data_IF_613222643074
#
_entry.id   IF_613222643074
#
_cell.length_a   1.000
_cell.length_b   1.000
_cell.length_c   1.000
_cell.angle_alpha   90.00
_cell.angle_beta   90.00
_cell.angle_gamma   90.00
#
_symmetry.space_group_name_H-M   'P 1'
#
loop_
_entity.id
_entity.type
_entity.pdbx_description
1 polymer ?
#
# COMPACT_ATOMS: atom_id res chain seq x y z
N UNK A 1 -10.31 -16.53 7.31
CA UNK A 1 -10.27 -17.02 5.63
C UNK A 1 -10.35 -17.84 4.90
N UNK A 2 -9.79 -19.04 5.85
CA UNK A 2 -9.16 -20.46 5.24
C UNK A 2 -10.80 -21.29 5.87
N UNK A 3 -11.22 -20.97 6.73
CA UNK A 3 -12.99 -21.19 7.02
C UNK A 3 -13.45 -20.83 6.17
N UNK A 4 -13.58 -19.64 5.23
CA UNK A 4 -14.61 -19.31 4.85
C UNK A 4 -14.38 -19.91 3.29
N UNK A 5 -13.52 -19.91 2.81
CA UNK A 5 -12.45 -19.94 1.21
C UNK A 5 -12.14 -21.43 1.18
N UNK A 6 -12.13 -22.76 2.67
CA UNK A 6 -11.19 -23.24 2.15
C UNK A 6 -9.43 -23.30 2.48
N UNK A 7 -8.72 -24.36 3.21
CA UNK A 7 -7.36 -24.38 3.47
C UNK A 7 -6.52 -24.84 1.89
N UNK A 8 -5.57 -23.74 2.52
CA UNK A 8 -4.85 -23.67 0.83
C UNK A 8 -5.08 -22.88 -0.05
N UNK A 9 -6.38 -22.34 -0.19
CA UNK A 9 -6.91 -21.67 -1.21
C UNK A 9 -6.28 -20.24 -1.41
N UNK A 10 -5.80 -19.85 -0.35
CA UNK A 10 -4.95 -18.96 -0.43
C UNK A 10 -3.65 -18.45 -0.17
N UNK A 11 -2.30 -18.03 -0.80
CA UNK A 11 -1.28 -18.01 -0.07
C UNK A 11 -0.94 -16.43 0.68
N UNK A 12 -0.15 -16.51 1.66
CA UNK A 12 0.12 -15.07 2.35
C UNK A 12 1.59 -15.10 2.79
N UNK A 13 2.22 -13.80 2.46
CA UNK A 13 3.12 -13.71 2.91
C UNK A 13 3.60 -12.62 3.56
N UNK A 14 3.82 -12.59 4.79
CA UNK A 14 4.13 -11.56 5.50
C UNK A 14 5.48 -11.18 6.04
N UNK A 15 5.54 -9.72 5.94
CA UNK A 15 6.85 -9.12 5.88
C UNK A 15 7.33 -8.33 6.94
N UNK A 16 8.32 -8.57 7.83
CA UNK A 16 8.02 -8.18 8.97
C UNK A 16 9.59 -8.66 9.90
N UNK A 17 10.59 -7.41 10.17
CA UNK A 17 11.64 -7.20 10.64
C UNK A 17 12.05 -8.15 12.21
N UNK A 18 10.55 -8.28 12.49
CA UNK A 18 10.69 -8.91 13.98
C UNK A 18 10.72 -10.44 14.45
N UNK A 19 10.47 -11.03 15.03
CA UNK A 19 10.35 -12.32 15.75
C UNK A 19 9.51 -13.00 15.94
N UNK A 20 8.25 -12.90 14.59
CA UNK A 20 6.61 -13.56 14.88
C UNK A 20 6.85 -14.90 14.13
N UNK A 21 8.01 -15.16 13.70
CA UNK A 21 7.39 -16.44 12.56
C UNK A 21 7.17 -17.49 13.05
N UNK A 22 7.11 -18.08 14.58
CA UNK A 22 6.32 -19.04 15.55
C UNK A 22 5.23 -18.53 15.83
N UNK A 23 5.14 -17.61 15.88
CA UNK A 23 3.73 -17.25 16.41
C UNK A 23 2.74 -17.05 14.94
N UNK A 24 3.21 -16.84 13.60
CA UNK A 24 2.21 -17.52 12.57
C UNK A 24 2.01 -18.73 12.64
N UNK A 25 3.10 -19.32 12.66
CA UNK A 25 3.14 -20.94 12.76
C UNK A 25 1.76 -21.51 13.68
N UNK A 26 1.98 -21.22 14.74
CA UNK A 26 1.00 -21.37 15.64
C UNK A 26 -0.34 -21.49 15.19
N UNK A 27 -0.90 -20.41 14.14
CA UNK A 27 -1.86 -20.25 13.91
C UNK A 27 -2.67 -21.23 12.95
N UNK A 28 -1.64 -22.29 12.30
CA UNK A 28 -1.83 -23.37 11.41
C UNK A 28 -2.75 -22.98 10.41
N UNK A 29 -2.06 -21.75 9.61
CA UNK A 29 -2.98 -21.36 8.57
C UNK A 29 -1.83 -22.03 7.21
N UNK A 30 -2.56 -22.23 6.29
CA UNK A 30 -1.50 -23.08 5.39
C UNK A 30 -1.80 -22.36 4.17
N UNK A 31 -0.14 -22.47 3.69
CA UNK A 31 0.05 -21.50 2.58
C UNK A 31 0.84 -20.11 3.07
N UNK A 32 0.71 -19.65 4.55
CA UNK A 32 1.50 -18.42 5.36
C UNK A 32 2.95 -18.21 5.30
N UNK A 33 3.88 -17.86 4.70
CA UNK A 33 5.23 -17.42 4.57
C UNK A 33 5.18 -16.38 5.59
N UNK A 34 6.30 -16.54 6.24
CA UNK A 34 7.21 -14.95 7.28
C UNK A 34 8.18 -14.83 6.60
N UNK A 35 8.78 -13.43 6.17
CA UNK A 35 9.94 -13.12 5.43
C UNK A 35 10.36 -12.15 6.93
N UNK A 36 11.53 -11.84 7.08
CA UNK A 36 12.05 -11.04 7.95
C UNK A 36 12.87 -9.90 6.76
N UNK A 37 12.70 -9.37 6.17
CA UNK A 37 12.80 -8.19 5.39
C UNK A 37 11.63 -7.07 5.66
N UNK A 38 11.64 -5.40 5.35
CA UNK A 38 11.23 -4.84 5.07
C UNK A 38 10.74 -4.55 3.37
N UNK A 39 9.86 -3.74 3.22
CA UNK A 39 9.97 -2.67 1.93
C UNK A 39 10.43 -1.46 1.86
N UNK A 40 10.93 -0.95 0.86
CA UNK A 40 11.75 0.75 0.53
C UNK A 40 11.72 1.13 -0.81
N UNK A 41 11.86 2.01 -1.09
CA UNK A 41 11.65 2.93 -2.43
C UNK A 41 12.25 1.65 -3.42
N UNK A 42 11.68 1.52 -4.68
CA UNK A 42 12.11 0.82 -5.41
C UNK A 42 13.73 0.93 -5.96
N UNK A 43 14.67 0.47 -5.77
CA UNK A 43 16.25 0.85 -6.62
C UNK A 43 16.54 0.16 -8.06
N UNK A 44 17.46 -0.01 -8.14
CA UNK A 44 17.88 -0.69 -9.81
C UNK A 44 17.57 -2.14 -9.66
N UNK A 45 17.55 -2.84 -10.59
CA UNK A 45 17.27 -3.95 -10.41
C UNK A 45 18.47 -5.19 -9.59
N UNK A 46 19.03 -4.64 -8.94
CA UNK A 46 19.90 -5.45 -8.39
C UNK A 46 19.94 -6.49 -7.28
N UNK A 47 18.89 -7.27 -6.71
CA UNK A 47 18.26 -8.20 -6.13
C UNK A 47 19.62 -8.78 -5.31
N UNK A 48 19.61 -8.57 -4.31
CA UNK A 48 21.00 -9.24 -3.05
C UNK A 48 20.14 -9.90 -2.42
N UNK A 49 19.68 -11.13 -1.99
CA UNK A 49 19.22 -12.39 -1.65
C UNK A 49 20.17 -12.16 0.17
N UNK A 50 19.27 -11.97 1.27
CA UNK A 50 19.32 -11.64 2.47
C UNK A 50 19.92 -9.93 2.77
N UNK A 51 19.22 -9.06 1.79
CA UNK A 51 19.15 -7.79 2.28
C UNK A 51 17.89 -7.38 3.25
N UNK A 52 17.70 -6.36 3.94
CA UNK A 52 17.26 -6.34 5.16
C UNK A 52 16.21 -5.64 4.33
N UNK A 53 15.94 -5.00 3.49
CA UNK A 53 15.28 -4.18 2.57
C UNK A 53 15.13 -4.27 1.13
N UNK A 54 13.85 -4.23 0.54
CA UNK A 54 13.41 -4.70 -1.25
C UNK A 54 12.42 -3.55 -1.66
N UNK A 55 12.67 -3.38 -2.57
CA UNK A 55 11.55 -2.33 -3.37
C UNK A 55 10.48 -3.96 -3.74
N UNK A 56 9.09 -3.60 -3.82
CA UNK A 56 7.91 -4.39 -3.76
C UNK A 56 8.13 -5.13 -5.33
N UNK A 57 8.76 -4.67 -6.37
CA UNK A 57 8.90 -5.34 -7.69
C UNK A 57 10.16 -6.11 -7.40
N UNK A 58 11.08 -5.97 -6.51
CA UNK A 58 12.28 -7.02 -6.52
C UNK A 58 11.64 -8.26 -5.12
N UNK A 59 10.58 -8.06 -4.33
CA UNK A 59 9.73 -8.59 -3.41
C UNK A 59 9.04 -9.52 -4.46
N UNK A 60 8.05 -9.56 -4.96
CA UNK A 60 7.24 -9.88 -5.75
C UNK A 60 8.21 -10.88 -6.68
N UNK A 61 9.35 -10.38 -7.55
CA UNK A 61 9.92 -11.29 -8.36
C UNK A 61 11.26 -12.60 -6.90
N UNK A 62 11.23 -12.05 -6.28
CA UNK A 62 12.07 -13.07 -4.99
C UNK A 62 11.25 -13.86 -4.72
N UNK A 63 9.96 -13.62 -4.65
CA UNK A 63 8.90 -15.03 -4.10
C UNK A 63 8.47 -15.55 -5.93
N UNK A 64 9.01 -15.63 -6.34
CA UNK A 64 8.47 -15.98 -7.92
C UNK A 64 7.09 -16.16 -8.43
N UNK A 65 6.59 -14.33 -8.23
CA UNK A 65 5.54 -13.91 -8.54
C UNK A 65 5.02 -12.92 -9.56
N UNK A 66 6.34 -12.63 -10.60
CA UNK A 66 6.40 -12.17 -11.53
C UNK A 66 5.28 -12.35 -12.63
N UNK A 67 4.67 -13.65 -12.34
CA UNK A 67 3.75 -14.08 -14.08
C UNK A 67 2.13 -13.67 -12.92
N UNK A 68 2.35 -13.56 -12.05
CA UNK A 68 0.99 -13.10 -11.59
C UNK A 68 -0.01 -12.14 -12.40
N UNK A 69 -1.11 -12.22 -12.75
CA UNK A 69 -1.81 -10.97 -12.95
C UNK A 69 -2.29 -10.16 -11.62
N UNK A 70 -2.56 -10.66 -10.54
CA UNK A 70 -3.03 -10.18 -9.70
C UNK A 70 -2.58 -10.28 -8.38
N UNK A 71 -2.45 -9.55 -7.40
CA UNK A 71 -2.17 -9.54 -5.57
C UNK A 71 -3.73 -8.96 -5.37
N UNK A 72 -4.92 -10.03 -4.65
CA UNK A 72 -5.74 -10.06 -4.41
C UNK A 72 -6.12 -8.75 -3.32
N UNK A 73 -4.94 -8.65 -2.02
CA UNK A 73 -5.14 -7.52 -0.71
C UNK A 73 -3.30 -7.36 -0.58
N UNK A 74 -3.09 -6.36 -0.97
CA UNK A 74 -1.69 -5.84 -0.31
C UNK A 74 -2.12 -5.09 0.86
N UNK A 75 -1.72 -5.33 2.07
CA UNK A 75 -2.04 -4.56 3.33
C UNK A 75 -0.09 -4.04 3.60
N UNK A 76 -0.45 -2.73 3.97
CA UNK A 76 1.00 -2.13 4.37
C UNK A 76 0.87 -1.41 5.19
N UNK A 77 1.93 -1.37 6.66
CA UNK A 77 2.04 -0.45 8.00
C UNK A 77 3.32 -0.35 8.10
N UNK A 78 3.93 0.64 7.80
CA UNK A 78 5.53 1.20 7.50
C UNK A 78 6.10 1.75 7.93
N UNK A 79 5.36 2.70 9.09
CA UNK A 79 5.71 3.59 9.82
C UNK A 79 6.17 5.03 9.25
N UNK A 80 5.32 5.53 8.02
CA UNK A 80 5.70 6.94 7.31
C UNK A 80 6.16 6.24 6.28
N UNK A 81 6.66 5.00 5.76
CA UNK A 81 6.92 4.90 4.64
C UNK A 81 6.39 5.29 3.14
N UNK A 82 4.68 4.93 3.59
CA UNK A 82 3.69 5.17 2.37
C UNK A 82 3.79 6.22 1.88
N UNK A 83 4.33 7.36 2.40
CA UNK A 83 4.60 8.78 1.67
C UNK A 83 5.63 8.58 0.39
N UNK A 84 6.52 8.09 0.48
CA UNK A 84 7.78 7.90 0.02
C UNK A 84 7.52 6.85 -0.77
N UNK A 85 6.94 5.62 -0.89
CA UNK A 85 6.91 4.31 -1.65
C UNK A 85 5.70 4.30 -2.70
N UNK A 86 4.43 4.79 -2.15
CA UNK A 86 3.08 4.73 -2.61
C UNK A 86 3.39 4.65 -4.40
N UNK A 87 3.60 5.43 -4.89
CA UNK A 87 4.18 5.31 -6.60
C UNK A 87 4.87 3.92 -6.73
N UNK A 88 5.46 3.86 -5.99
CA UNK A 88 6.23 2.10 -6.59
C UNK A 88 5.08 0.77 -6.37
N UNK A 89 4.03 1.01 -5.68
CA UNK A 89 3.58 0.25 -5.52
C UNK A 89 2.81 0.02 -7.17
N UNK A 90 2.44 0.75 -7.91
CA UNK A 90 1.45 0.54 -9.30
C UNK A 90 2.88 0.56 -10.57
N UNK A 91 4.47 0.38 -9.83
CA UNK A 91 5.15 0.03 -11.16
C UNK A 91 4.67 -0.77 -12.37
N UNK A 92 4.93 -0.53 -13.42
CA UNK A 92 4.95 -1.40 -14.61
C UNK A 92 5.75 -2.74 -14.22
N UNK A 93 4.91 -4.21 -14.80
CA UNK A 93 6.00 -5.37 -14.60
C UNK A 93 5.50 -6.04 -13.19
N UNK A 94 4.23 -5.10 -12.18
CA UNK A 94 3.99 -5.27 -11.36
C UNK A 94 2.62 -6.24 -11.21
N UNK A 95 2.23 -7.07 -10.90
CA UNK A 95 0.73 -7.65 -10.96
C UNK A 95 -0.36 -6.54 -10.25
N UNK A 96 -1.73 -6.51 -10.75
CA UNK A 96 -2.54 -5.52 -10.47
C UNK A 96 -2.99 -6.22 -9.14
N UNK A 97 -3.02 -5.20 -8.16
CA UNK A 97 -3.60 -5.30 -6.64
C UNK A 97 -4.41 -5.25 -6.75
N UNK A 98 -5.60 -6.02 -6.37
CA UNK A 98 -6.99 -5.78 -6.11
C UNK A 98 -7.70 -4.75 -5.17
N UNK A 99 -7.16 -5.17 -4.01
CA UNK A 99 -7.45 -4.32 -2.93
C UNK A 99 -5.34 -3.72 -2.63
N UNK A 100 -5.93 -2.43 -1.33
CA UNK A 100 -4.47 -1.49 -1.27
C UNK A 100 -5.31 -1.39 -0.13
N UNK A 101 -5.05 -1.97 1.26
CA UNK A 101 -5.00 -1.31 3.34
C UNK A 101 -3.99 -1.16 3.47
N UNK A 102 -4.01 0.31 3.40
CA UNK A 102 -2.80 0.69 4.04
C UNK A 102 -3.32 1.65 5.38
N UNK A 103 -2.19 1.21 6.55
CA UNK A 103 -2.12 2.28 7.90
C UNK A 103 -1.66 3.80 7.01
N UNK A 104 -2.30 4.60 7.23
CA UNK A 104 -1.31 6.30 7.05
C UNK A 104 -0.86 6.87 8.35
N UNK A 105 0.21 7.02 9.12
CA UNK A 105 0.89 7.21 9.99
C UNK A 105 0.79 9.03 9.51
N UNK A 106 -0.44 9.71 10.20
CA UNK A 106 -0.24 11.10 10.18
C UNK A 106 1.09 11.40 11.13
N UNK A 107 1.79 12.02 10.26
CA UNK A 107 2.87 12.74 11.14
C UNK A 107 2.54 14.22 11.44
N UNK A 108 3.61 14.67 12.24
CA UNK A 108 3.90 16.54 11.75
C UNK A 108 4.31 16.35 10.47
N UNK A 109 3.33 17.04 9.65
CA UNK A 109 4.10 17.05 7.98
C UNK A 109 4.69 17.97 7.58
N UNK A 110 4.48 18.72 8.93
CA UNK A 110 5.47 20.22 9.26
C UNK A 110 7.32 19.73 9.44
N UNK A 111 7.34 18.70 9.52
CA UNK A 111 8.69 18.02 10.15
C UNK A 111 9.50 17.53 9.27
N UNK A 112 8.64 16.89 7.96
CA UNK A 112 8.84 15.82 7.22
C UNK A 112 9.81 17.28 6.07
N UNK A 113 9.31 18.53 5.95
CA UNK A 113 9.62 19.47 5.49
C UNK A 113 11.13 19.99 5.81
N UNK A 114 11.85 19.12 7.12
CA UNK A 114 13.05 19.71 7.15
C UNK A 114 14.26 18.97 6.72
N UNK A 115 13.91 17.19 6.51
CA UNK A 115 14.90 16.49 5.88
C UNK A 115 15.19 16.17 4.33
N UNK A 116 14.04 16.90 3.02
CA UNK A 116 13.93 16.91 1.46
C UNK A 116 13.18 18.47 1.46
N UNK A 117 13.47 19.63 1.28
CA UNK A 117 13.86 20.94 0.80
C UNK A 117 13.15 21.14 -0.32
N UNK A 118 12.27 20.23 -1.05
CA UNK A 118 11.70 20.45 -2.38
C UNK A 118 10.30 20.59 -2.18
N UNK A 119 9.68 21.51 -1.87
CA UNK A 119 7.91 22.03 -1.77
C UNK A 119 7.64 22.00 -0.84
N UNK A 120 6.95 23.39 0.11
CA UNK A 120 6.69 23.92 1.18
C UNK A 120 4.97 23.90 1.20
N UNK A 121 4.47 22.91 0.18
CA UNK A 121 3.19 23.70 0.14
C UNK A 121 1.78 22.77 -0.08
N UNK A 122 2.25 21.35 -0.04
CA UNK A 122 1.32 20.16 -0.33
C UNK A 122 1.75 18.89 0.69
N UNK A 123 0.29 19.23 1.40
CA UNK A 123 0.56 17.87 2.23
C UNK A 123 0.60 16.28 1.24
N UNK A 124 1.42 15.07 1.68
CA UNK A 124 1.61 14.58 0.88
C UNK A 124 0.57 13.49 0.73
N UNK A 125 -0.87 14.00 1.33
CA UNK A 125 -1.76 13.11 1.64
C UNK A 125 -2.71 13.20 -0.11
N UNK A 126 -2.67 14.61 -0.56
CA UNK A 126 -3.70 14.95 -1.43
C UNK A 126 -2.97 13.91 -2.95
N UNK A 127 -1.53 14.37 -3.06
CA UNK A 127 -0.96 13.87 -3.83
C UNK A 127 -1.21 12.23 -4.57
N UNK A 128 -0.78 11.74 -2.45
CA UNK A 128 -0.91 10.20 -2.47
C UNK A 128 -2.60 9.89 -2.83
N UNK A 129 -3.96 10.27 -2.39
CA UNK A 129 -5.55 9.75 -2.76
C UNK A 129 -5.53 10.17 -4.44
N UNK A 130 -5.11 11.33 -4.84
CA UNK A 130 -5.43 11.57 -6.27
C UNK A 130 -4.23 10.48 -7.14
N UNK A 131 -3.26 10.21 -6.76
CA UNK A 131 -2.38 9.06 -7.55
C UNK A 131 -3.56 7.83 -7.68
N UNK A 132 -3.59 7.23 -6.70
CA UNK A 132 -4.90 6.28 -6.21
C UNK A 132 -5.64 6.37 -7.27
N UNK A 133 -6.30 7.26 -6.77
CA UNK A 133 -7.84 7.54 -8.09
C UNK A 133 -7.69 7.65 -9.47
N UNK A 134 -6.74 8.32 -9.45
CA UNK A 134 -5.93 8.20 -11.35
C UNK A 134 -5.73 6.72 -12.04
N UNK A 135 -4.88 5.80 -10.91
CA UNK A 135 -4.61 4.64 -11.43
C UNK A 135 -5.98 3.68 -11.16
N UNK A 136 -7.28 4.74 -10.78
CA UNK A 136 -8.75 3.52 -10.68
C UNK A 136 -8.95 2.88 -9.37
N UNK A 137 -8.35 3.63 -8.10
CA UNK A 137 -8.72 2.90 -7.03
C UNK A 137 -9.43 3.85 -6.35
N UNK A 138 -10.89 3.19 -5.77
CA UNK A 138 -11.97 4.09 -4.77
C UNK A 138 -11.01 3.82 -3.54
N UNK A 139 -11.33 4.34 -2.92
CA UNK A 139 -11.62 4.56 -1.11
C UNK A 139 -13.08 4.11 -0.79
N UNK A 140 -13.09 2.94 0.09
CA UNK A 140 -14.63 2.27 0.15
C UNK A 140 -14.42 2.18 1.86
N UNK A 141 -13.08 2.45 2.31
CA UNK A 141 -12.77 2.32 4.01
C UNK A 141 -11.88 3.44 4.22
N UNK A 142 -12.58 3.86 5.67
CA UNK A 142 -11.59 4.48 6.52
C UNK A 142 -12.04 4.23 7.74
N UNK A 143 -10.67 4.19 8.73
CA UNK A 143 -11.00 4.26 10.04
C UNK A 143 -9.50 4.46 11.09
N UNK A 144 -9.77 5.24 11.99
CA UNK A 144 -8.66 5.75 13.06
C UNK A 144 -8.67 5.02 14.01
N UNK A 145 -6.85 4.40 14.17
CA UNK A 145 -6.43 3.57 14.82
C UNK A 145 -6.38 3.94 16.58
N UNK A 146 -7.51 4.44 17.03
CA UNK A 146 -7.96 4.51 18.33
C UNK A 146 -7.59 3.54 19.76
N UNK A 147 -7.18 2.36 19.12
CA UNK A 147 -6.53 1.20 19.87
C UNK A 147 -5.13 1.69 20.63
N UNK A 148 -4.61 1.82 19.22
CA UNK A 148 -2.74 1.80 19.70
C UNK A 148 -2.22 2.94 19.90
N UNK A 149 -3.00 3.93 19.08
CA UNK A 149 -2.54 5.68 19.01
C UNK A 149 -3.77 6.28 19.16
N UNK A 150 -3.86 7.79 19.05
CA UNK A 150 -4.50 8.83 19.38
C UNK A 150 -5.67 8.89 18.31
N UNK A 151 -5.51 7.93 17.42
CA UNK A 151 -6.33 8.51 16.17
C UNK A 151 -5.25 9.34 15.40
N UNK A 152 -3.99 9.34 15.17
CA UNK A 152 -2.67 10.02 14.22
C UNK A 152 -2.58 8.77 13.05
N UNK A 153 -3.30 7.64 13.10
CA UNK A 153 -2.98 6.64 12.42
C UNK A 153 -4.20 5.93 11.94
N UNK A 154 -4.79 5.85 10.56
CA UNK A 154 -5.71 6.20 9.63
C UNK A 154 -5.67 4.79 8.90
N UNK A 155 -6.25 4.20 9.12
CA UNK A 155 -6.22 2.51 8.08
C UNK A 155 -7.32 2.92 6.86
N UNK A 156 -6.76 3.14 5.42
CA UNK A 156 -7.64 3.25 4.43
C UNK A 156 -7.85 2.16 3.89
N UNK A 157 -8.75 1.48 3.63
CA UNK A 157 -8.86 0.50 1.80
C UNK A 157 -9.66 1.35 1.03
N UNK A 158 -8.88 0.44 -0.06
CA UNK A 158 -9.13 1.09 -1.51
C UNK A 158 -9.35 -0.56 -2.70
N UNK A 159 -10.38 -0.49 -3.21
CA UNK A 159 -10.78 -1.11 -4.73
C UNK A 159 -10.24 -0.44 -5.80
N UNK A 160 -9.68 -1.42 -6.63
CA UNK A 160 -9.77 -1.39 -8.20
C UNK A 160 -10.73 -1.86 -8.90
N UNK A 161 -11.20 -0.25 -9.43
CA UNK A 161 -12.03 -0.37 -10.27
C UNK A 161 -11.57 -0.37 -11.77
N UNK A 162 -12.65 -0.06 -12.57
CA UNK A 162 -12.45 0.72 -14.23
C UNK A 162 -12.47 2.10 -14.05
N UNK A 163 -11.76 2.60 -14.73
CA UNK A 163 -10.85 3.73 -14.78
C UNK A 163 -12.99 4.59 -15.34
N UNK A 164 -13.36 4.02 -16.40
CA UNK A 164 -14.80 4.71 -16.54
C UNK A 164 -15.72 4.73 -15.23
N UNK A 165 -15.51 3.81 -14.14
CA UNK A 165 -16.04 4.29 -13.07
C UNK A 165 -16.20 5.71 -12.18
N UNK A 166 -14.79 6.24 -12.62
CA UNK A 166 -14.92 7.63 -12.36
C UNK A 166 -15.19 8.82 -13.35
N UNK A 167 -15.51 8.47 -14.50
CA UNK A 167 -15.94 9.52 -15.49
C UNK A 167 -16.90 10.59 -15.15
N UNK A 168 -18.14 9.89 -14.29
CA UNK A 168 -19.43 10.56 -13.83
C UNK A 168 -18.75 12.02 -12.89
N UNK A 169 -17.89 11.54 -12.04
CA UNK A 169 -17.58 12.32 -11.19
C UNK A 169 -16.21 13.84 -11.65
N UNK A 170 -15.35 12.95 -12.64
CA UNK A 170 -15.07 13.73 -13.73
C UNK A 170 -14.76 14.77 -14.32
N UNK A 171 -16.37 14.86 -15.02
CA UNK A 171 -17.13 15.29 -15.47
C UNK A 171 -17.66 16.28 -14.99
N UNK A 172 -18.71 15.96 -13.70
CA UNK A 172 -19.35 16.86 -12.78
C UNK A 172 -17.88 17.75 -12.03
N UNK A 173 -16.79 17.51 -11.50
CA UNK A 173 -16.47 18.63 -10.65
C UNK A 173 -15.81 19.78 -11.87
N UNK A 174 -15.52 18.88 -13.50
CA UNK A 174 -15.36 20.29 -14.26
C UNK A 174 -16.49 21.20 -14.70
N UNK A 175 -17.49 20.46 -14.15
CA UNK A 175 -18.74 21.49 -14.56
C UNK A 175 -18.88 22.27 -13.68
N UNK A 176 -18.60 22.51 -12.23
CA UNK A 176 -18.64 23.01 -11.19
C UNK A 176 -17.36 24.02 -11.34
N UNK A 177 -16.69 23.93 -12.23
CA UNK A 177 -15.28 25.16 -11.96
C UNK A 177 -14.39 24.63 -10.19
N UNK A 178 -14.71 23.49 -10.23
CA UNK A 178 -14.03 23.11 -8.94
C UNK A 178 -12.82 22.53 -9.13
N UNK A 179 -11.55 23.17 -8.81
CA UNK A 179 -10.36 22.35 -9.41
C UNK A 179 -9.72 21.43 -7.47
N UNK A 180 -9.71 20.65 -7.94
CA UNK A 180 -9.17 19.54 -6.84
C UNK A 180 -8.53 19.75 -5.89
N UNK A 181 -7.59 21.00 -6.00
CA UNK A 181 -7.17 22.00 -4.91
C UNK A 181 -8.05 22.47 -4.10
N UNK A 182 -9.37 22.82 -4.19
CA UNK A 182 -11.11 23.47 -3.76
C UNK A 182 -11.60 22.60 -2.65
N UNK A 183 -10.88 21.30 -2.41
CA UNK A 183 -11.37 20.13 -1.52
C UNK A 183 -10.79 20.16 0.01
#
# INVERSE_FOLDING_TARGET
>A
MEEELGPGTCEYHIFDMGDFEEKMKLQNISRAHFHRWGLDTQGEENIQPGAEFYGLKDTVKLLGHDNLDVIDVFKIDCEKCEWRIYRDWLLSGLPSLQQIQVEIHSGNIGKMHQAEKHDHDISPEIPFFEFLEEAGYVRFHKEPNIQYNDGSCEEYAFLKLDKEFFAARKKMLAERNITRVDI
#
